data_IF_010719367391
#
_entry.id   IF_010719367391
#
_cell.length_a   1.000
_cell.length_b   1.000
_cell.length_c   1.000
_cell.angle_alpha   90.00
_cell.angle_beta   90.00
_cell.angle_gamma   90.00
#
_symmetry.space_group_name_H-M   'P 1'
#
loop_
_entity.id
_entity.type
_entity.pdbx_description
1 polymer ?
#
# COMPACT_ATOMS: atom_id res chain seq x y z
N UNK A 1 25.85 -10.48 -3.05
CA UNK A 1 26.89 -10.09 -1.44
C UNK A 1 25.36 -10.65 -0.33
N UNK A 2 25.22 -11.49 0.37
CA UNK A 2 24.58 -11.90 1.83
C UNK A 2 25.04 -11.04 2.96
N UNK A 3 26.37 -10.61 2.87
CA UNK A 3 26.77 -9.59 3.91
C UNK A 3 26.24 -7.99 4.18
N UNK A 4 25.40 -7.74 2.75
CA UNK A 4 24.64 -6.51 2.66
C UNK A 4 23.31 -6.77 3.08
N UNK A 5 22.80 -8.02 3.16
CA UNK A 5 21.01 -8.15 3.60
C UNK A 5 20.99 -7.24 5.02
N UNK A 6 19.67 -6.53 5.02
CA UNK A 6 19.24 -5.69 6.22
C UNK A 6 17.92 -6.45 6.47
N UNK A 7 18.01 -7.03 7.40
CA UNK A 7 16.47 -7.41 8.15
C UNK A 7 16.01 -5.75 9.25
N UNK A 8 14.62 -6.09 8.89
CA UNK A 8 13.61 -5.39 9.97
C UNK A 8 12.57 -5.73 10.32
N UNK A 9 12.38 -5.71 11.75
CA UNK A 9 11.21 -5.98 11.98
C UNK A 9 10.20 -4.85 11.98
N UNK A 10 8.80 -5.17 11.53
CA UNK A 10 7.61 -3.81 11.54
C UNK A 10 6.27 -4.20 11.91
N UNK A 11 5.95 -3.84 12.68
CA UNK A 11 4.71 -4.02 13.56
C UNK A 11 3.58 -3.20 12.52
N UNK A 12 3.57 -4.25 11.53
CA UNK A 12 2.66 -3.97 10.59
C UNK A 12 0.91 -4.50 11.06
N UNK A 13 0.26 -5.17 9.76
CA UNK A 13 -0.95 -5.37 10.24
C UNK A 13 -1.20 -7.26 10.45
N UNK A 14 -1.76 -7.77 10.91
CA UNK A 14 -1.56 -9.75 10.81
C UNK A 14 -2.16 -10.12 9.83
N UNK A 15 -2.30 -11.35 9.10
CA UNK A 15 -2.60 -11.68 8.09
C UNK A 15 -2.06 -11.13 6.83
N UNK A 16 -0.86 -10.19 6.88
CA UNK A 16 -0.28 -9.67 5.14
C UNK A 16 -0.68 -11.56 4.30
N UNK A 17 -0.95 -10.55 2.87
CA UNK A 17 -0.79 -11.50 2.12
C UNK A 17 -0.07 -11.30 0.97
N UNK A 18 -0.84 -10.57 -0.07
CA UNK A 18 -0.01 -9.81 -1.22
C UNK A 18 -0.06 -8.20 -1.40
N UNK A 19 0.83 -7.95 -2.08
CA UNK A 19 1.20 -6.29 -1.89
C UNK A 19 1.96 -6.18 -3.44
N UNK A 20 2.13 -4.87 -3.88
CA UNK A 20 3.24 -4.53 -4.60
C UNK A 20 3.49 -2.87 -4.05
N UNK A 21 4.51 -2.83 -5.23
CA UNK A 21 4.86 -1.29 -5.24
C UNK A 21 4.11 -0.28 -5.94
N UNK A 22 4.78 0.92 -4.89
CA UNK A 22 3.80 2.06 -5.57
C UNK A 22 4.79 2.54 -7.18
N UNK A 23 4.30 3.35 -7.93
CA UNK A 23 4.91 4.30 -8.55
C UNK A 23 6.49 4.60 -8.69
N UNK A 24 6.58 4.88 -7.52
CA UNK A 24 8.29 5.46 -6.88
C UNK A 24 8.92 4.42 -6.36
N UNK A 25 8.88 3.33 -6.29
CA UNK A 25 9.19 1.92 -5.91
C UNK A 25 10.27 2.09 -4.65
N UNK A 26 9.12 2.60 -3.71
CA UNK A 26 9.72 3.38 -2.28
C UNK A 26 8.60 2.56 -1.33
N UNK A 27 7.24 2.99 -1.61
CA UNK A 27 6.36 2.79 -0.76
C UNK A 27 6.06 0.50 -1.26
N UNK A 28 5.91 0.13 -0.50
CA UNK A 28 5.37 -1.59 -1.13
C UNK A 28 3.85 -1.18 0.01
N UNK A 29 3.21 -1.68 -0.86
CA UNK A 29 1.55 -1.35 -0.38
C UNK A 29 1.17 -2.78 0.05
N UNK A 30 0.88 -3.22 0.90
CA UNK A 30 0.61 -5.34 1.41
C UNK A 30 -0.73 -4.97 2.33
N UNK A 31 -1.56 -6.29 1.57
CA UNK A 31 -2.95 -6.53 1.84
C UNK A 31 -2.66 -7.17 3.27
N UNK A 32 -3.45 -6.91 4.61
CA UNK A 32 -4.13 -7.83 5.39
C UNK A 32 -5.17 -7.94 4.99
N UNK A 33 -5.60 -9.28 4.45
CA UNK A 33 -6.83 -9.23 3.82
C UNK A 33 -7.97 -9.85 5.04
N UNK A 34 -7.84 -9.96 5.68
CA UNK A 34 -8.77 -11.15 6.94
C UNK A 34 -9.07 -9.23 7.72
N UNK A 35 -8.19 -8.27 7.49
CA UNK A 35 -8.01 -7.45 8.64
C UNK A 35 -8.82 -5.91 7.74
N UNK A 36 -9.47 -6.13 6.48
CA UNK A 36 -9.79 -5.35 5.41
C UNK A 36 -8.73 -3.81 5.10
N UNK A 37 -7.15 -3.98 5.84
CA UNK A 37 -6.37 -3.07 5.68
C UNK A 37 -5.17 -3.40 4.66
N UNK A 38 -4.77 -1.93 4.55
CA UNK A 38 -3.45 -2.15 3.20
C UNK A 38 -2.18 -1.60 4.10
N UNK A 39 -1.32 -2.25 4.64
CA UNK A 39 -0.31 -1.96 5.39
C UNK A 39 0.47 -1.28 4.57
N UNK A 40 1.13 -0.08 4.68
CA UNK A 40 2.34 0.84 3.65
C UNK A 40 3.65 0.80 4.43
N UNK A 41 4.28 0.43 3.61
CA UNK A 41 5.68 0.32 4.60
C UNK A 41 6.66 1.35 3.27
N UNK A 42 7.62 2.35 4.09
CA UNK A 42 8.29 3.02 3.53
C UNK A 42 10.28 1.91 3.88
N UNK A 43 9.74 1.39 2.19
CA UNK A 43 11.60 0.66 2.17
C UNK A 43 12.78 1.31 2.69
N UNK A 44 12.76 2.68 2.17
CA UNK A 44 13.93 3.63 2.49
C UNK A 44 14.38 4.03 4.01
N UNK A 45 13.43 3.73 4.51
CA UNK A 45 13.34 4.11 6.07
C UNK A 45 13.02 2.92 6.92
N UNK A 46 12.65 1.52 6.29
CA UNK A 46 12.64 0.47 7.14
C UNK A 46 11.47 0.73 7.85
N UNK A 47 9.97 1.25 8.08
CA UNK A 47 9.32 1.79 8.61
C UNK A 47 8.04 1.94 8.34
N UNK A 48 6.98 1.40 9.07
CA UNK A 48 5.54 1.31 8.91
C UNK A 48 5.26 3.03 8.80
N UNK A 49 4.55 3.33 7.29
CA UNK A 49 4.16 4.18 7.11
C UNK A 49 2.69 4.71 7.71
N UNK A 50 1.82 3.94 6.85
CA UNK A 50 0.37 3.82 7.68
C UNK A 50 -0.20 2.45 7.12
N UNK A 51 -1.63 2.56 7.79
CA UNK A 51 -2.55 1.62 7.56
C UNK A 51 -3.91 2.32 7.26
N UNK A 52 -4.45 1.81 6.13
CA UNK A 52 -5.04 2.36 5.16
C UNK A 52 -6.74 1.42 5.53
N UNK A 53 -7.81 1.48 5.77
CA UNK A 53 -9.18 0.65 6.00
C UNK A 53 -9.23 0.83 4.76
N UNK A 54 -9.89 -0.19 3.82
CA UNK A 54 -10.63 -0.61 2.71
C UNK A 54 -11.89 -1.43 2.42
N UNK A 55 -11.88 -1.70 1.67
CA UNK A 55 -13.37 -2.98 1.21
C UNK A 55 -12.82 -3.98 2.02
N UNK A 56 -13.44 -5.43 1.71
CA UNK A 56 -13.43 -6.16 2.38
C UNK A 56 -12.70 -7.65 1.28
N UNK A 57 -11.84 -7.88 2.24
CA UNK A 57 -10.80 -8.62 1.69
C UNK A 57 -9.69 -8.47 0.53
N UNK A 58 -9.68 -6.90 0.64
CA UNK A 58 -8.72 -6.63 -0.48
C UNK A 58 -7.98 -7.97 -0.62
N UNK A 59 -7.56 -7.95 -2.47
CA UNK A 59 -6.93 -9.05 -2.98
C UNK A 59 -6.32 -8.15 -4.30
N UNK A 60 -5.02 -7.34 -3.81
CA UNK A 60 -4.49 -6.78 -5.35
C UNK A 60 -3.36 -7.45 -5.89
N UNK A 61 -2.82 -8.74 -5.73
CA UNK A 61 -1.52 -9.02 -6.07
C UNK A 61 -0.83 -8.31 -6.12
N UNK A 62 -0.24 -7.74 -7.14
CA UNK A 62 0.87 -6.93 -6.98
C UNK A 62 0.27 -5.07 -7.15
N UNK A 63 -0.97 -4.87 -7.17
CA UNK A 63 -2.36 -4.08 -7.91
C UNK A 63 -1.66 -3.52 -8.99
N UNK A 64 -2.81 -2.12 -9.31
CA UNK A 64 -2.42 -1.24 -10.05
C UNK A 64 -2.06 0.08 -10.23
N UNK A 65 -1.00 0.68 -10.91
CA UNK A 65 -0.54 1.71 -10.53
C UNK A 65 -0.52 3.14 -11.97
N UNK A 66 -1.06 4.20 -11.51
CA UNK A 66 -1.37 5.37 -12.23
C UNK A 66 -1.41 7.15 -11.82
N UNK A 67 -1.14 7.86 -12.60
CA UNK A 67 -1.12 9.23 -12.62
C UNK A 67 -2.76 9.42 -12.32
N UNK A 68 -3.30 9.85 -11.37
CA UNK A 68 -4.90 10.63 -11.80
C UNK A 68 -4.41 12.16 -11.68
N UNK A 69 -5.54 12.40 -12.47
CA UNK A 69 -5.60 13.50 -12.78
C UNK A 69 -5.84 14.79 -11.55
N UNK A 70 -6.72 14.70 -10.64
CA UNK A 70 -6.80 14.90 -9.46
C UNK A 70 -6.13 14.96 -8.03
N UNK A 71 -5.17 13.44 -8.08
CA UNK A 71 -4.59 12.77 -6.42
C UNK A 71 -3.25 12.70 -6.98
N UNK A 72 -2.68 12.56 -8.30
CA UNK A 72 -1.56 12.23 -8.23
C UNK A 72 -1.49 11.14 -8.29
N UNK A 73 0.06 10.39 -7.95
CA UNK A 73 0.41 8.94 -7.96
C UNK A 73 -1.10 8.35 -7.20
N UNK A 74 -1.28 7.12 -7.55
CA UNK A 74 -2.05 6.29 -6.99
C UNK A 74 -1.98 4.43 -7.59
N UNK A 75 -2.23 3.65 -6.25
CA UNK A 75 -2.36 2.48 -6.24
C UNK A 75 -3.41 2.12 -5.83
N UNK A 76 -4.04 0.85 -6.75
CA UNK A 76 -5.44 0.40 -6.52
C UNK A 76 -5.41 -1.30 -5.92
N UNK A 77 -6.40 -1.77 -5.44
CA UNK A 77 -6.60 -3.14 -5.35
C UNK A 77 -8.30 -3.36 -5.21
N UNK A 78 -8.77 -4.42 -5.62
CA UNK A 78 -9.97 -5.06 -6.14
C UNK A 78 -10.10 -5.92 -4.76
N UNK A 79 -11.24 -6.06 -4.46
CA UNK A 79 -11.76 -6.79 -3.18
C UNK A 79 -12.32 -8.37 -3.46
N UNK A 80 -12.13 -9.23 -2.90
CA UNK A 80 -12.45 -10.58 -2.92
C UNK A 80 -14.71 -10.43 -2.36
N UNK A 81 -14.30 -9.76 -1.02
CA UNK A 81 -15.70 -9.67 -0.17
C UNK A 81 -16.57 -8.72 -0.71
N UNK A 82 -16.24 -7.70 -1.43
CA UNK A 82 -17.24 -6.39 -2.15
C UNK A 82 -17.15 -6.71 -3.60
N UNK A 83 -17.26 -5.29 -4.12
CA UNK A 83 -17.09 -5.10 -5.45
C UNK A 83 -16.66 -3.88 -5.80
N UNK A 84 -15.97 -3.17 -4.26
CA UNK A 84 -15.53 -2.30 -4.62
C UNK A 84 -13.63 -2.13 -5.07
N UNK A 85 -13.27 -1.23 -5.68
CA UNK A 85 -12.25 -0.58 -5.93
C UNK A 85 -11.43 0.29 -5.17
N UNK A 86 -10.75 -0.21 -4.35
CA UNK A 86 -9.76 1.08 -3.65
C UNK A 86 -8.82 1.78 -4.26
N UNK A 87 -8.91 3.14 -4.58
CA UNK A 87 -7.60 3.99 -4.96
C UNK A 87 -6.97 4.77 -3.70
N UNK A 88 -5.99 4.20 -3.48
CA UNK A 88 -5.20 4.96 -2.35
C UNK A 88 -3.68 5.76 -3.04
N UNK A 89 -3.73 7.11 -2.72
CA UNK A 89 -3.09 8.27 -2.71
C UNK A 89 -1.49 7.59 -2.38
N UNK A 90 -0.49 7.46 -2.81
CA UNK A 90 1.22 7.56 -2.57
C UNK A 90 2.25 8.62 -2.60
N UNK A 91 1.50 9.60 -3.01
CA UNK A 91 2.70 10.96 -2.98
C UNK A 91 2.88 11.40 -2.10
N UNK A 92 2.68 11.40 -0.45
CA UNK A 92 3.53 12.19 0.44
C UNK A 92 4.70 13.28 0.36
N UNK A 93 4.76 13.94 -1.00
CA UNK A 93 5.72 14.99 -1.10
C UNK A 93 5.15 15.28 -1.40
N UNK A 94 4.81 15.05 -2.94
CA UNK A 94 3.70 16.62 -3.39
C UNK A 94 2.21 16.65 -3.58
N UNK A 95 1.61 15.81 -2.85
CA UNK A 95 0.40 15.16 -2.74
C UNK A 95 -0.30 15.21 -1.38
N UNK A 96 0.61 15.48 -0.44
CA UNK A 96 0.07 15.62 0.97
C UNK A 96 -1.56 15.48 1.12
N UNK A 97 -2.14 15.87 1.43
CA UNK A 97 -3.85 15.65 1.40
C UNK A 97 -4.42 14.39 0.89
N UNK A 98 -3.65 13.59 0.28
CA UNK A 98 -4.42 12.15 -0.43
C UNK A 98 -3.51 11.69 0.02
N UNK A 99 -2.14 11.61 0.28
CA UNK A 99 -1.26 10.19 0.93
C UNK A 99 -1.78 9.52 1.77
N UNK A 100 -2.03 8.27 1.52
CA UNK A 100 -2.63 7.10 2.52
C UNK A 100 -3.39 7.38 2.77
N UNK A 101 -4.66 7.73 1.89
CA UNK A 101 -5.99 8.13 2.14
C UNK A 101 -6.40 7.38 0.62
N UNK A 102 -7.35 6.42 0.71
CA UNK A 102 -8.75 6.28 -0.04
C UNK A 102 -9.17 7.43 -0.57
N UNK A 103 -9.11 7.48 -2.19
CA UNK A 103 -9.18 9.08 -3.15
C UNK A 103 -10.43 8.59 -3.93
#
# INVERSE_FOLDING_TARGET
DIKKLKTTKIESERFLHDGGWDLSKRYFLVAANVLNTVSVVDTKKGKLAAKVKVGVKPHPGRGANWVHKKFGPVWATGHLGDDAVAVIGTDPAKNKKYAWKVV
#
